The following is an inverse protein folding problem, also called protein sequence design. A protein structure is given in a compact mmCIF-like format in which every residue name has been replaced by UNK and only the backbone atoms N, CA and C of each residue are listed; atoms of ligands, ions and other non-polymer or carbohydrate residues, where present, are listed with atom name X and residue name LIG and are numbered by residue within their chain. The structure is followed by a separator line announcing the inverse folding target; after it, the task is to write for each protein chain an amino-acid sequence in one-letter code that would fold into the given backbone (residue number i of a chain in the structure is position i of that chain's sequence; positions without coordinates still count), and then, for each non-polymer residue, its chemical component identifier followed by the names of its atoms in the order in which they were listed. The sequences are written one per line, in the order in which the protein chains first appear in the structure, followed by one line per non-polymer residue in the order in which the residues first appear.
data_IF_929359779548
#
_entry.id   IF_929359779548
#
_cell.length_a   1.000
_cell.length_b   1.000
_cell.length_c   1.000
_cell.angle_alpha   90.00
_cell.angle_beta   90.00
_cell.angle_gamma   90.00
#
_symmetry.space_group_name_H-M   'P 1'
#
loop_
_entity.id
_entity.type
_entity.pdbx_description
1 polymer ?
#
# COMPACT_ATOMS: atom_id res chain seq x y z
N UNK A 1 -1.55 -32.35 9.02
CA UNK A 1 -2.98 -31.71 9.36
C UNK A 1 -2.91 -30.27 9.68
N UNK A 2 -2.89 -30.12 11.15
CA UNK A 2 -2.91 -28.91 11.99
C UNK A 2 -1.55 -28.36 12.41
N UNK A 3 -0.69 -29.46 12.20
CA UNK A 3 1.26 -29.11 12.46
C UNK A 3 1.33 -28.23 11.65
N UNK A 4 1.11 -28.86 10.39
CA UNK A 4 1.45 -28.70 8.78
C UNK A 4 1.05 -26.86 8.79
N UNK A 5 0.31 -26.15 9.17
CA UNK A 5 -0.46 -25.29 9.17
C UNK A 5 0.08 -24.15 10.04
N UNK A 6 0.33 -24.76 11.32
CA UNK A 6 1.23 -23.83 12.39
C UNK A 6 3.09 -23.87 11.72
N UNK A 7 3.13 -24.78 11.34
CA UNK A 7 4.58 -24.19 10.68
C UNK A 7 4.70 -23.65 9.70
N UNK A 8 3.95 -23.39 9.14
CA UNK A 8 3.54 -22.38 7.89
C UNK A 8 3.78 -20.77 8.19
N UNK A 9 2.65 -20.49 9.59
CA UNK A 9 2.27 -19.14 10.17
C UNK A 9 3.92 -18.81 10.73
N UNK A 10 4.62 -19.93 11.54
CA UNK A 10 5.77 -19.56 11.99
C UNK A 10 6.94 -19.19 11.21
N UNK A 11 7.20 -20.43 9.88
CA UNK A 11 8.04 -19.53 8.82
C UNK A 11 7.53 -18.52 8.40
N UNK A 12 6.48 -17.47 8.18
CA UNK A 12 6.21 -16.78 7.53
C UNK A 12 6.11 -15.30 8.19
N UNK A 13 5.90 -15.47 9.96
CA UNK A 13 6.60 -14.80 10.72
C UNK A 13 8.13 -14.37 10.90
N UNK A 14 8.85 -15.63 10.89
CA UNK A 14 10.69 -15.88 10.98
C UNK A 14 10.97 -15.11 9.38
N UNK A 15 10.52 -15.24 8.21
CA UNK A 15 10.69 -14.46 7.37
C UNK A 15 10.40 -13.12 7.58
N UNK A 16 9.18 -12.82 7.69
CA UNK A 16 8.99 -11.63 8.17
C UNK A 16 9.36 -10.56 9.05
N UNK A 17 9.76 -10.75 10.19
CA UNK A 17 10.87 -10.81 11.09
C UNK A 17 12.33 -10.56 10.41
N UNK A 18 12.45 -11.37 8.83
CA UNK A 18 14.25 -10.96 8.74
C UNK A 18 14.12 -10.15 7.61
N UNK A 19 13.00 -9.54 7.18
CA UNK A 19 12.98 -8.58 6.09
C UNK A 19 12.37 -7.40 6.69
N UNK A 20 11.97 -7.20 7.91
CA UNK A 20 11.57 -5.95 8.64
C UNK A 20 13.21 -5.44 8.79
N UNK A 21 13.52 -4.10 9.23
CA UNK A 21 14.46 -3.98 9.55
C UNK A 21 14.92 -3.65 10.91
N UNK A 22 15.97 -2.81 12.17
CA UNK A 22 15.86 -3.14 13.02
C UNK A 22 15.15 -2.30 13.89
N UNK A 23 14.30 -2.22 14.80
CA UNK A 23 13.23 -1.35 15.45
C UNK A 23 13.55 -0.09 15.88
N UNK A 24 15.02 0.48 15.56
CA UNK A 24 15.45 1.79 15.83
C UNK A 24 15.86 2.31 14.27
N UNK A 25 15.59 2.01 13.51
CA UNK A 25 15.55 1.96 11.78
C UNK A 25 14.16 2.61 11.30
N UNK A 26 14.28 3.54 10.60
CA UNK A 26 12.86 4.40 10.22
C UNK A 26 12.07 3.42 9.07
N UNK A 27 11.02 3.06 9.01
CA UNK A 27 10.07 2.66 8.55
C UNK A 27 8.82 2.95 7.96
N UNK A 28 7.77 2.77 7.01
CA UNK A 28 6.34 3.16 6.88
C UNK A 28 5.58 2.77 7.93
N UNK A 29 4.79 3.37 8.48
CA UNK A 29 3.75 2.75 9.28
C UNK A 29 2.61 3.21 8.14
N UNK A 30 1.57 2.31 8.19
CA UNK A 30 0.44 2.51 7.70
C UNK A 30 -0.21 3.09 9.41
N UNK A 31 -0.80 4.47 8.68
CA UNK A 31 -1.38 5.12 9.84
C UNK A 31 -3.41 5.09 8.87
N UNK A 32 -4.39 5.31 10.50
CA UNK A 32 -5.50 5.85 10.30
C UNK A 32 -5.70 7.56 10.59
N UNK A 33 -6.32 7.92 10.15
CA UNK A 33 -6.87 9.53 10.11
C UNK A 33 -8.00 9.26 10.02
N UNK A 34 -8.94 9.13 11.15
CA UNK A 34 -10.51 9.04 11.19
C UNK A 34 -11.06 10.12 10.85
N UNK A 35 -12.33 9.91 9.96
CA UNK A 35 -13.20 11.14 9.79
C UNK A 35 -12.67 11.81 8.01
N UNK A 36 -11.67 11.65 7.18
CA UNK A 36 -11.15 11.61 6.15
C UNK A 36 -10.07 13.35 6.24
N UNK A 37 -9.31 12.62 7.52
CA UNK A 37 -8.29 13.74 8.01
C UNK A 37 -7.23 13.15 7.53
N UNK A 38 -6.86 12.83 6.81
CA UNK A 38 -5.68 12.39 5.88
C UNK A 38 -4.74 12.88 5.21
N UNK A 39 -5.73 14.21 4.57
CA UNK A 39 -4.52 15.43 4.70
C UNK A 39 -4.47 16.36 5.73
N UNK A 40 -5.06 16.49 6.44
CA UNK A 40 -5.17 17.32 7.66
C UNK A 40 -3.94 16.76 8.37
N UNK A 41 -3.50 15.27 8.68
CA UNK A 41 -2.31 14.58 9.20
C UNK A 41 -0.83 14.52 8.43
N UNK A 42 -1.22 14.62 7.17
CA UNK A 42 -0.23 14.86 6.64
C UNK A 42 0.70 16.54 6.61
N UNK A 43 -0.08 17.60 6.38
CA UNK A 43 0.42 18.82 6.83
C UNK A 43 0.62 19.02 8.28
N UNK A 44 -0.11 18.41 8.95
CA UNK A 44 0.85 18.41 10.42
C UNK A 44 2.00 17.38 10.73
N UNK A 45 2.12 16.23 9.52
CA UNK A 45 3.28 15.89 9.55
C UNK A 45 4.50 16.43 8.75
N UNK A 46 4.32 17.30 7.46
CA UNK A 46 4.94 18.08 6.86
C UNK A 46 5.45 19.01 7.77
N UNK A 47 4.95 19.34 8.30
CA UNK A 47 4.95 20.87 9.45
C UNK A 47 6.40 20.32 10.20
N UNK A 48 6.51 19.15 10.89
CA UNK A 48 7.41 18.47 11.41
C UNK A 48 8.46 17.86 10.65
N UNK A 49 8.63 17.83 9.87
CA UNK A 49 9.39 17.36 8.77
C UNK A 49 9.81 15.48 8.56
N UNK A 50 8.37 15.11 9.00
CA UNK A 50 7.77 13.91 8.98
C UNK A 50 7.82 13.35 7.90
N UNK A 51 8.45 12.40 7.00
CA UNK A 51 7.76 12.04 5.45
C UNK A 51 6.69 11.08 5.46
N UNK A 52 5.61 11.41 4.87
CA UNK A 52 4.76 10.88 4.56
C UNK A 52 3.96 10.59 3.46
N UNK A 53 2.94 9.64 3.35
CA UNK A 53 2.24 9.49 1.62
C UNK A 53 1.06 9.49 2.15
N UNK A 54 0.12 10.31 1.35
CA UNK A 54 -1.13 9.78 0.84
C UNK A 54 -1.57 9.18 -0.43
N UNK A 55 -2.04 7.88 -0.61
CA UNK A 55 -2.38 7.95 -1.81
C UNK A 55 -3.72 8.71 -2.90
N UNK A 56 -3.36 9.62 -3.55
CA UNK A 56 -4.39 10.40 -4.34
C UNK A 56 -4.00 9.88 -5.46
N UNK A 57 -5.61 10.55 -6.68
CA UNK A 57 -6.01 10.52 -7.80
C UNK A 57 -6.72 11.58 -8.55
N UNK A 58 -6.58 11.90 -9.36
CA UNK A 58 -7.54 12.70 -9.95
C UNK A 58 -8.75 12.28 -10.28
N UNK A 59 -10.13 13.43 -9.85
CA UNK A 59 -11.39 12.76 -9.53
C UNK A 59 -11.71 14.69 -10.34
N UNK A 60 -13.17 14.40 -11.36
CA UNK A 60 -13.84 15.05 -11.79
C UNK A 60 -14.82 16.02 -11.02
N UNK A 61 -15.05 16.50 -10.06
CA UNK A 61 -16.29 16.94 -9.14
C UNK A 61 -16.72 17.96 -9.59
N UNK A 62 -17.98 17.53 -9.82
CA UNK A 62 -19.10 18.48 -10.15
C UNK A 62 -19.31 19.65 -8.84
N UNK A 63 -18.97 21.55 -8.99
CA UNK A 63 -19.67 21.83 -8.10
C UNK A 63 -20.15 22.75 -8.88
N UNK A 64 -21.63 22.87 -8.47
CA UNK A 64 -22.81 23.43 -9.24
C UNK A 64 -22.92 23.53 -10.48
N UNK A 65 -22.22 24.47 -11.89
CA UNK A 65 -22.41 23.75 -12.84
C UNK A 65 -21.04 23.90 -13.90
N UNK A 66 -20.11 24.01 -12.89
CA UNK A 66 -18.58 23.76 -13.38
C UNK A 66 -17.85 22.52 -12.58
N UNK A 67 -17.47 21.73 -13.22
CA UNK A 67 -16.51 20.66 -13.46
C UNK A 67 -15.30 21.07 -12.99
N UNK A 68 -14.78 20.64 -12.01
CA UNK A 68 -13.11 20.82 -11.66
C UNK A 68 -12.27 19.36 -11.27
N UNK A 69 -11.46 19.17 -12.23
CA UNK A 69 -10.59 18.27 -11.76
C UNK A 69 -9.45 18.22 -10.79
N UNK A 70 -9.23 17.36 -9.53
CA UNK A 70 -9.03 17.68 -8.31
C UNK A 70 -8.65 16.81 -7.97
N UNK A 71 -7.08 16.40 -6.97
CA UNK A 71 -6.68 15.38 -6.14
C UNK A 71 -7.19 15.13 -5.26
N UNK A 72 -7.47 14.14 -5.23
CA UNK A 72 -8.74 13.17 -4.04
C UNK A 72 -7.84 12.03 -3.21
N UNK A 73 -7.84 11.98 -2.03
CA UNK A 73 -7.61 10.43 -1.45
C UNK A 73 -8.65 9.48 -1.99
N UNK A 74 -7.47 8.33 -2.66
CA UNK A 74 -7.66 7.26 -2.73
C UNK A 74 -8.92 6.13 -1.86
N UNK A 75 -7.98 6.15 -1.01
CA UNK A 75 -8.66 5.64 0.10
C UNK A 75 -8.64 6.57 1.27
N UNK A 76 -9.83 6.54 1.94
CA UNK A 76 -10.12 7.91 3.26
C UNK A 76 -10.06 6.37 4.20
N UNK A 77 -9.07 7.74 5.21
CA UNK A 77 -8.63 7.40 6.20
C UNK A 77 -7.31 6.59 6.39
N UNK A 78 -6.39 6.96 5.56
CA UNK A 78 -5.48 6.52 5.43
C UNK A 78 -4.22 7.04 5.00
N UNK A 79 -3.18 7.16 5.48
CA UNK A 79 -1.73 7.57 5.25
C UNK A 79 -0.93 7.04 6.10
N UNK A 80 0.26 6.46 5.03
CA UNK A 80 1.81 6.01 5.44
C UNK A 80 2.87 6.91 5.96
N UNK A 81 3.46 6.87 6.94
CA UNK A 81 4.48 7.36 7.48
C UNK A 81 5.61 6.96 7.77
N UNK A 82 6.72 7.85 7.36
CA UNK A 82 8.37 7.53 7.45
C UNK A 82 9.63 7.54 8.02
N UNK A 83 9.36 7.36 9.49
CA UNK A 83 10.16 7.21 10.29
C UNK A 83 10.63 5.97 11.38
N UNK A 84 11.08 6.78 12.70
CA UNK A 84 11.48 5.90 13.95
C UNK A 84 10.46 5.63 14.82
N UNK A 85 9.90 4.51 14.93
CA UNK A 85 8.54 4.30 15.81
C UNK A 85 8.69 5.34 16.91
N UNK A 86 9.83 5.70 17.59
CA UNK A 86 9.58 6.85 18.67
C UNK A 86 9.04 8.33 18.37
N UNK A 87 9.53 8.42 16.93
CA UNK A 87 8.97 10.04 16.38
C UNK A 87 7.52 9.76 15.91
N UNK A 88 7.15 8.41 15.58
CA UNK A 88 5.54 8.66 15.24
C UNK A 88 5.13 8.86 16.79
N UNK A 89 5.51 8.12 17.87
CA UNK A 89 4.75 8.04 19.36
C UNK A 89 4.71 9.49 19.56
N UNK A 90 5.49 10.40 19.67
CA UNK A 90 5.88 11.49 20.09
C UNK A 90 4.41 12.52 19.16
N UNK A 91 4.86 12.29 17.93
CA UNK A 91 3.70 12.81 16.84
C UNK A 91 2.63 12.75 16.91
N UNK A 92 2.16 11.55 17.84
CA UNK A 92 0.29 10.69 18.08
C UNK A 92 0.25 11.99 19.25
N UNK A 93 0.97 12.48 20.17
CA UNK A 93 0.86 13.33 21.21
C UNK A 93 0.04 14.73 20.70
N UNK A 94 0.74 15.43 19.72
CA UNK A 94 0.08 16.18 18.83
C UNK A 94 -0.78 16.58 17.95
N UNK A 95 -0.99 15.11 17.56
CA UNK A 95 -2.02 14.77 16.54
C UNK A 95 -2.91 13.42 17.06
N UNK A 96 -3.56 13.42 17.92
CA UNK A 96 -4.08 12.68 18.75
C UNK A 96 -4.99 11.47 18.19
N UNK A 97 -5.69 12.06 17.07
CA UNK A 97 -6.61 11.47 16.12
C UNK A 97 -5.76 9.94 15.00
N UNK A 98 -4.29 10.71 15.06
CA UNK A 98 -3.55 9.43 14.13
C UNK A 98 -3.08 8.55 14.84
N UNK A 99 -3.87 7.20 14.30
CA UNK A 99 -3.36 6.02 14.76
C UNK A 99 -3.29 4.92 14.38
N UNK A 100 -2.45 3.85 14.69
CA UNK A 100 -2.15 2.66 13.64
C UNK A 100 -3.03 2.09 12.78
N UNK A 101 -2.84 1.66 11.83
CA UNK A 101 -3.41 1.12 11.34
C UNK A 101 -2.51 -0.62 11.79
N UNK A 102 -3.26 -1.65 12.18
CA UNK A 102 -2.71 -2.56 13.20
C UNK A 102 -3.83 -4.17 11.96
N UNK A 103 -2.85 -5.31 11.98
CA UNK A 103 -3.00 -6.40 11.66
C UNK A 103 -3.46 -7.21 13.01
N UNK A 104 -3.94 -8.13 13.21
CA UNK A 104 -4.32 -8.84 14.14
C UNK A 104 -3.45 -9.93 14.57
N UNK A 105 -2.49 -10.21 15.27
CA UNK A 105 -1.50 -11.42 15.50
C UNK A 105 -1.81 -12.50 16.37
N UNK A 106 -2.23 -13.13 16.46
CA UNK A 106 -2.77 -13.96 17.55
C UNK A 106 -3.63 -13.49 18.40
N UNK A 107 -3.62 -12.63 19.93
CA UNK A 107 -4.41 -11.65 20.37
C UNK A 107 -4.04 -10.46 20.65
N UNK A 108 -2.50 -10.10 19.99
CA UNK A 108 -2.29 -8.72 19.83
C UNK A 108 -2.47 -7.63 18.59
N UNK A 109 -3.12 -6.35 18.31
CA UNK A 109 -2.60 -6.14 16.94
C UNK A 109 -1.36 -5.48 16.82
N UNK A 110 -0.76 -5.87 15.97
CA UNK A 110 0.65 -4.95 15.11
C UNK A 110 0.58 -4.13 14.47
N UNK A 111 1.23 -2.69 14.79
CA UNK A 111 1.25 -2.29 13.78
C UNK A 111 1.74 -3.08 12.40
N UNK A 112 1.04 -2.27 11.10
CA UNK A 112 1.03 -2.59 9.86
C UNK A 112 2.15 -1.88 9.13
N UNK A 113 3.76 -2.07 8.89
CA UNK A 113 4.84 -2.17 8.23
C UNK A 113 5.05 -2.14 6.82
N UNK A 114 4.98 -1.38 6.08
CA UNK A 114 5.22 -1.64 4.75
C UNK A 114 6.85 -1.54 4.43
N UNK A 115 7.43 -2.70 3.93
CA UNK A 115 8.90 -2.82 3.35
C UNK A 115 8.94 -1.39 1.86
N UNK A 116 10.26 -1.44 2.07
CA UNK A 116 10.76 0.02 1.10
C UNK A 116 10.34 -0.20 -0.10
N UNK A 117 11.02 -1.41 -0.78
CA UNK A 117 10.53 -2.08 -2.17
C UNK A 117 9.57 -1.51 -2.50
N UNK A 118 7.94 -2.15 -1.56
CA UNK A 118 7.20 -2.13 -1.70
C UNK A 118 6.33 -1.04 -1.57
N UNK A 119 6.71 -0.04 -0.77
CA UNK A 119 6.29 1.40 -0.76
C UNK A 119 6.61 2.03 -1.82
N UNK A 120 7.50 2.08 -2.56
CA UNK A 120 8.47 2.53 -3.83
C UNK A 120 7.72 2.16 -4.60
N UNK A 121 7.27 0.70 -5.09
CA UNK A 121 6.59 0.05 -6.23
C UNK A 121 5.19 0.70 -6.13
N UNK A 122 4.25 0.53 -5.12
CA UNK A 122 3.44 1.46 -4.81
C UNK A 122 2.81 2.69 -4.84
N UNK A 123 3.96 3.99 -4.54
CA UNK A 123 4.04 5.35 -4.63
C UNK A 123 4.17 4.62 -6.73
N UNK A 124 4.99 4.44 -7.18
CA UNK A 124 5.50 4.47 -8.68
C UNK A 124 4.37 4.45 -9.57
N UNK A 125 3.89 3.51 -8.95
CA UNK A 125 2.21 3.11 -9.42
C UNK A 125 1.19 4.45 -9.30
N UNK A 126 0.74 4.39 -8.27
CA UNK A 126 -0.02 5.79 -7.57
C UNK A 126 0.25 7.16 -8.00
N UNK A 127 1.54 7.50 -8.20
CA UNK A 127 2.25 8.82 -8.77
C UNK A 127 2.03 9.04 -10.21
N UNK A 128 1.37 7.83 -10.95
CA UNK A 128 1.67 8.11 -12.26
C UNK A 128 0.19 8.43 -12.71
N UNK A 129 -0.61 8.58 -11.84
CA UNK A 129 -2.44 9.26 -11.78
C UNK A 129 -2.79 8.65 -13.33
N UNK A 130 -2.96 7.55 -13.47
CA UNK A 130 -3.06 6.61 -14.92
C UNK A 130 -4.61 6.59 -14.78
N UNK A 131 -5.67 6.56 -15.38
CA UNK A 131 -6.71 6.39 -15.25
C UNK A 131 -7.53 5.15 -15.64
N UNK A 132 -6.39 4.11 -15.82
CA UNK A 132 -6.97 2.46 -15.74
C UNK A 132 -6.16 2.07 -14.48
N UNK A 133 -5.38 2.75 -13.73
CA UNK A 133 -5.38 2.20 -12.48
C UNK A 133 -6.13 2.03 -11.33
N UNK A 134 -6.52 0.52 -11.00
CA UNK A 134 -7.86 0.37 -9.95
C UNK A 134 -7.45 0.20 -8.45
N UNK A 135 -7.89 0.26 -7.77
CA UNK A 135 -7.56 -0.20 -5.81
C UNK A 135 -8.49 -0.70 -6.04
N UNK A 136 -8.14 -1.58 -4.97
CA UNK A 136 -9.33 -2.73 -4.46
C UNK A 136 -8.70 -3.24 -3.41
N UNK A 137 -9.79 -3.13 -2.65
CA UNK A 137 -10.05 -3.25 -0.91
C UNK A 137 -9.25 -4.81 -0.73
N UNK A 138 -8.73 -5.16 0.44
CA UNK A 138 -8.40 -6.24 1.11
C UNK A 138 -9.88 -7.34 0.70
N UNK A 139 -9.36 -8.74 -0.16
CA UNK A 139 -10.62 -9.60 -0.21
C UNK A 139 -11.32 -9.32 -1.49
N UNK A 140 -11.01 -8.04 -2.35
CA UNK A 140 -11.75 -7.84 -3.19
C UNK A 140 -11.52 -8.67 -4.81
N UNK A 141 -10.09 -8.88 -4.71
CA UNK A 141 -9.33 -9.48 -5.30
C UNK A 141 -8.64 -10.81 -5.24
N UNK A 142 -8.39 -11.89 -5.54
CA UNK A 142 -7.65 -12.76 -5.39
C UNK A 142 -6.16 -12.83 -5.70
N UNK A 143 -5.32 -12.30 -5.33
CA UNK A 143 -3.71 -12.26 -5.43
C UNK A 143 -3.24 -14.37 -5.23
N UNK A 144 -3.57 -14.50 -4.65
CA UNK A 144 -3.07 -15.77 -4.54
C UNK A 144 -2.98 -17.12 -5.55
N UNK A 145 -3.63 -16.68 -6.35
CA UNK A 145 -3.74 -17.72 -7.62
C UNK A 145 -2.88 -17.06 -8.68
N UNK A 146 -2.11 -15.96 -8.53
CA UNK A 146 -1.47 -15.14 -9.42
C UNK A 146 -0.12 -15.46 -9.47
N UNK A 147 0.87 -14.76 -10.15
CA UNK A 147 2.75 -15.20 -10.25
C UNK A 147 2.95 -14.25 -10.06
N UNK A 148 4.54 -14.07 -8.97
CA UNK A 148 4.86 -12.73 -8.70
C UNK A 148 5.67 -12.82 -9.92
N UNK A 149 5.67 -11.39 -10.23
CA UNK A 149 6.53 -10.71 -11.74
C UNK A 149 7.39 -9.79 -11.21
N UNK A 150 8.12 -9.16 -11.69
CA UNK A 150 8.31 -7.71 -11.90
C UNK A 150 8.22 -7.06 -13.56
N UNK A 151 7.93 -5.72 -13.60
CA UNK A 151 7.48 -5.63 -14.62
C UNK A 151 9.15 -5.10 -15.63
N UNK A 152 8.89 -5.04 -16.82
CA UNK A 152 10.40 -5.46 -17.24
C UNK A 152 10.29 -3.69 -18.25
N UNK A 153 9.34 -3.39 -18.75
CA UNK A 153 9.13 -2.22 -19.50
C UNK A 153 7.99 -1.10 -19.25
N UNK A 154 8.33 0.01 -19.98
CA UNK A 154 7.35 0.97 -19.91
C UNK A 154 7.64 1.95 -18.56
N UNK A 155 6.33 2.95 -18.38
CA UNK A 155 6.80 3.80 -17.06
C UNK A 155 6.68 2.72 -15.98
N UNK A 156 5.87 1.44 -15.69
CA UNK A 156 6.34 0.57 -14.67
C UNK A 156 7.26 -0.24 -14.54
N UNK A 157 8.36 0.03 -15.09
CA UNK A 157 9.44 -1.04 -15.04
C UNK A 157 10.02 -0.97 -13.94
N UNK A 158 10.52 -2.14 -13.49
CA UNK A 158 10.75 -2.66 -11.90
C UNK A 158 10.12 -2.63 -10.90
N UNK A 159 8.73 -2.73 -11.42
CA UNK A 159 7.68 -2.62 -10.11
C UNK A 159 7.34 -3.59 -10.04
N UNK A 160 7.29 -4.61 -9.11
CA UNK A 160 7.15 -6.06 -8.50
C UNK A 160 5.64 -6.23 -7.94
N UNK A 161 4.79 -6.84 -8.82
CA UNK A 161 3.87 -7.31 -8.08
C UNK A 161 3.16 -8.58 -8.58
N UNK A 162 2.18 -8.96 -8.91
CA UNK A 162 1.53 -10.43 -8.78
C UNK A 162 0.74 -10.31 -9.99
N UNK A 163 1.26 -10.84 -10.91
CA UNK A 163 0.33 -11.00 -12.23
C UNK A 163 -1.08 -11.87 -12.19
N UNK A 164 -2.64 -11.09 -12.19
CA UNK A 164 -3.37 -11.62 -12.09
C UNK A 164 -4.39 -11.42 -13.15
N UNK A 165 -5.65 -12.18 -13.70
CA UNK A 165 -6.71 -11.77 -14.92
C UNK A 165 -7.71 -11.01 -13.70
N UNK A 166 -8.12 -10.25 -13.99
CA UNK A 166 -9.49 -9.29 -13.80
C UNK A 166 -10.35 -9.93 -14.40
N UNK A 167 -11.68 -10.18 -13.62
CA UNK A 167 -12.54 -10.17 -14.21
C UNK A 167 -13.12 -9.54 -14.91
N UNK A 168 -13.91 -9.60 -15.94
CA UNK A 168 -14.56 -8.77 -16.81
C UNK A 168 -13.17 -7.93 -18.56
N UNK A 169 -11.98 -8.57 -17.97
CA UNK A 169 -11.51 -8.00 -18.91
C UNK A 169 -10.77 -8.84 -19.36
N UNK A 170 -10.24 -8.83 -20.97
CA UNK A 170 -9.10 -9.91 -21.72
C UNK A 170 -7.86 -9.96 -21.55
N UNK A 171 -7.58 -8.85 -20.89
CA UNK A 171 -5.76 -8.43 -20.45
C UNK A 171 -5.69 -8.90 -18.81
N UNK A 172 -4.57 -9.51 -18.82
CA UNK A 172 -3.85 -9.37 -17.31
C UNK A 172 -3.25 -8.46 -17.01
N UNK A 173 -3.23 -8.02 -15.62
CA UNK A 173 -2.75 -6.64 -15.25
C UNK A 173 -1.40 -7.21 -13.56
N UNK A 174 -0.93 -6.37 -13.72
CA UNK A 174 -0.34 -6.48 -12.56
C UNK A 174 -0.23 -6.10 -11.56
N UNK A 175 -0.37 -6.82 -10.16
CA UNK A 175 -1.34 -5.94 -8.94
C UNK A 175 -0.27 -5.74 -7.82
N UNK A 176 0.26 -4.24 -7.44
CA UNK A 176 0.93 -4.02 -6.15
C UNK A 176 -0.19 -4.45 -5.06
N UNK A 177 0.46 -4.92 -4.44
CA UNK A 177 -0.05 -5.63 -2.85
C UNK A 177 0.63 -4.86 -1.80
N UNK A 178 -0.25 -4.13 -1.40
CA UNK A 178 0.02 -3.28 0.27
C UNK A 178 -0.88 -4.51 1.26
N UNK A 179 -0.18 -5.42 1.91
CA UNK A 179 -1.06 -6.62 2.54
C UNK A 179 -2.04 -5.96 4.04
N UNK A 180 -3.17 -6.66 3.91
CA UNK A 180 -3.72 -5.43 5.29
C UNK A 180 -4.92 -4.28 4.66
N UNK A 181 -4.00 -3.75 3.64
CA UNK A 181 -4.31 -2.47 3.49
C UNK A 181 -4.98 -2.07 1.97
N UNK A 182 -4.80 -2.72 1.30
CA UNK A 182 -5.20 -2.61 -0.11
C UNK A 182 -4.50 -3.09 -1.31
N UNK A 183 -5.15 -3.74 -2.59
CA UNK A 183 -4.05 -3.74 -3.36
C UNK A 183 -4.68 -3.12 -4.71
N UNK A 184 -3.57 -2.39 -5.84
CA UNK A 184 -3.34 -1.58 -6.55
C UNK A 184 -2.90 -2.38 -8.12
N UNK A 185 -4.39 -2.78 -9.00
CA UNK A 185 -3.81 -2.86 -9.99
C UNK A 185 -3.03 -1.96 -11.31
N UNK A 186 -2.20 -1.95 -11.67
CA UNK A 186 -1.70 -1.43 -12.86
C UNK A 186 -2.77 -1.82 -14.39
N UNK A 187 -2.52 -1.02 -15.31
CA UNK A 187 -3.06 -1.16 -16.27
C UNK A 187 -2.66 -2.61 -17.26
N UNK A 188 -3.59 -2.96 -18.45
CA UNK A 188 -3.49 -4.59 -18.81
C UNK A 188 -2.37 -4.36 -19.19
N UNK A 189 -0.96 -5.33 -18.92
CA UNK A 189 0.29 -5.77 -19.14
C UNK A 189 0.49 -6.93 -19.98
N UNK A 190 0.91 -6.85 -21.02
CA UNK A 190 1.39 -8.35 -22.00
C UNK A 190 2.32 -9.15 -21.00
N UNK A 191 2.18 -10.62 -21.43
CA UNK A 191 2.51 -11.19 -20.74
C UNK A 191 4.58 -10.88 -21.38
N UNK A 192 4.81 -10.72 -22.02
CA UNK A 192 6.51 -10.52 -22.67
C UNK A 192 6.67 -9.54 -21.77
N UNK A 193 5.76 -8.48 -21.44
CA UNK A 193 6.66 -7.30 -20.53
C UNK A 193 6.77 -7.03 -19.20
N UNK A 194 6.69 -8.69 -18.66
CA UNK A 194 6.70 -9.00 -17.06
C UNK A 194 8.35 -10.27 -17.44
N UNK A 195 8.65 -10.41 -15.98
CA UNK A 195 9.35 -11.33 -15.97
C UNK A 195 9.27 -12.29 -14.49
N UNK A 196 8.68 -13.32 -14.67
CA UNK A 196 8.76 -14.00 -13.45
C UNK A 196 10.07 -14.12 -12.53
N UNK A 197 9.60 -13.70 -10.64
CA UNK A 197 10.61 -13.87 -10.31
C UNK A 197 10.03 -14.80 -9.34
N UNK A 198 11.10 -15.25 -8.53
CA UNK A 198 10.91 -16.40 -7.42
C UNK A 198 10.57 -15.68 -6.23
N UNK A 199 10.03 -16.36 -5.10
CA UNK A 199 9.89 -15.86 -3.77
C UNK A 199 10.51 -15.86 -2.91
#
# INVERSE_FOLDING_TARGET
MIKDKIEIVDLEKKIARRILPPPDEPRWFAMSAPYRRELKAQAALDEKGIENYVPMRYEIVVKGAMKKKMLVPVIHNLIFVYCKKETIQNAKQSIPYLQYRTNREGDKNVPIIVPDKQMKDFKKVCDSYDEQIRFFLPGELNVTKGTRVRITEGKFAGVEGTFVRLAGKRGRSVVVEIPFITNVATAIIAPEDVEVIGD
#
